data_IF_521206633401
#
_entry.id   IF_521206633401
#
_cell.length_a   1.000
_cell.length_b   1.000
_cell.length_c   1.000
_cell.angle_alpha   90.00
_cell.angle_beta   90.00
_cell.angle_gamma   90.00
#
_symmetry.space_group_name_H-M   'P 1'
#
loop_
_entity.id
_entity.type
_entity.pdbx_description
1 polymer ?
#
# COMPACT_ATOMS: atom_id res chain seq x y z
N UNK A 1 -20.41 12.44 -33.74
CA UNK A 1 -21.96 12.77 -32.91
C UNK A 1 -22.50 13.65 -34.47
N UNK A 2 -23.39 12.58 -34.97
CA UNK A 2 -24.56 13.15 -36.17
C UNK A 2 -24.99 14.59 -36.36
N UNK A 3 -24.53 15.07 -37.66
CA UNK A 3 -24.70 16.05 -38.26
C UNK A 3 -26.15 15.89 -39.35
N UNK A 4 -27.08 16.65 -38.52
CA UNK A 4 -28.46 16.96 -39.49
C UNK A 4 -28.72 18.15 -40.24
N UNK A 5 -28.54 18.15 -41.83
CA UNK A 5 -28.64 19.54 -42.49
C UNK A 5 -30.34 19.26 -43.09
N UNK A 6 -30.96 19.59 -41.91
CA UNK A 6 -32.33 20.07 -42.87
C UNK A 6 -32.24 21.34 -43.71
N UNK A 7 -32.61 21.56 -44.91
CA UNK A 7 -32.96 22.54 -45.87
C UNK A 7 -34.19 23.38 -44.60
N UNK A 8 -33.52 24.79 -44.47
CA UNK A 8 -34.62 25.87 -45.14
C UNK A 8 -34.18 27.25 -45.59
N UNK A 9 -34.73 27.07 -46.77
CA UNK A 9 -34.65 28.58 -47.28
C UNK A 9 -34.98 29.75 -46.78
N UNK A 10 -33.94 30.38 -46.34
CA UNK A 10 -34.59 31.89 -45.84
C UNK A 10 -33.59 32.86 -45.97
N UNK A 11 -33.70 33.99 -46.74
CA UNK A 11 -33.10 35.28 -46.78
C UNK A 11 -32.74 35.70 -45.33
N UNK A 12 -31.77 36.85 -45.12
CA UNK A 12 -31.54 37.62 -44.19
C UNK A 12 -30.14 37.08 -43.31
N UNK A 13 -29.01 37.23 -43.40
CA UNK A 13 -28.43 38.33 -42.65
C UNK A 13 -27.96 38.26 -41.34
N UNK A 14 -28.91 38.00 -40.38
CA UNK A 14 -29.09 38.03 -39.23
C UNK A 14 -28.87 36.75 -38.09
N UNK A 15 -28.89 35.68 -38.89
CA UNK A 15 -28.57 34.30 -37.95
C UNK A 15 -27.24 34.08 -37.40
N UNK A 16 -26.54 34.46 -36.48
CA UNK A 16 -25.74 33.91 -35.78
C UNK A 16 -25.16 34.79 -34.84
N UNK A 17 -25.83 35.70 -34.67
CA UNK A 17 -25.36 37.00 -33.19
C UNK A 17 -26.24 36.43 -31.94
N UNK A 18 -26.42 34.99 -31.64
CA UNK A 18 -27.29 34.85 -30.53
C UNK A 18 -26.63 33.60 -29.30
N UNK A 19 -26.38 34.61 -28.64
CA UNK A 19 -25.88 34.30 -27.31
C UNK A 19 -25.73 33.19 -27.03
N UNK A 20 -25.75 31.76 -28.01
CA UNK A 20 -26.35 30.27 -27.06
C UNK A 20 -26.16 29.47 -28.35
N UNK A 21 -25.79 29.94 -29.23
CA UNK A 21 -25.82 28.82 -30.87
C UNK A 21 -24.62 27.95 -31.16
N UNK A 22 -23.51 28.37 -29.97
CA UNK A 22 -22.05 27.68 -30.52
C UNK A 22 -21.88 26.10 -30.31
N UNK A 23 -22.20 25.40 -30.53
CA UNK A 23 -21.85 24.01 -30.28
C UNK A 23 -20.53 23.78 -29.49
N UNK A 24 -19.45 24.67 -29.65
CA UNK A 24 -18.00 24.90 -29.77
C UNK A 24 -17.93 24.83 -28.43
N UNK A 25 -18.07 25.51 -27.39
CA UNK A 25 -17.71 26.03 -26.07
C UNK A 25 -17.99 24.61 -25.19
N UNK A 26 -18.16 23.42 -26.00
CA UNK A 26 -18.51 22.49 -24.95
C UNK A 26 -17.68 20.73 -25.43
N UNK A 27 -16.42 21.31 -26.68
CA UNK A 27 -15.63 20.63 -27.08
C UNK A 27 -14.08 20.60 -26.75
N UNK A 28 -13.85 19.82 -26.56
CA UNK A 28 -12.45 19.54 -26.19
C UNK A 28 -11.06 19.75 -27.86
N UNK A 29 -9.92 20.90 -27.24
CA UNK A 29 -9.28 21.19 -28.22
C UNK A 29 -8.66 19.92 -28.60
N UNK A 30 -8.16 20.29 -29.74
CA UNK A 30 -7.44 19.26 -30.53
C UNK A 30 -5.45 19.52 -29.93
N UNK A 31 -5.14 18.81 -29.72
CA UNK A 31 -3.36 19.09 -29.13
C UNK A 31 -2.19 19.21 -29.72
N UNK A 32 -1.16 19.57 -30.45
CA UNK A 32 0.03 19.16 -31.38
C UNK A 32 0.98 20.41 -30.45
N UNK A 33 2.23 19.58 -30.61
CA UNK A 33 3.20 20.23 -30.99
C UNK A 33 3.71 21.19 -31.72
N UNK A 34 4.60 22.19 -31.47
CA UNK A 34 5.23 23.22 -32.48
C UNK A 34 5.79 22.50 -33.57
N UNK A 35 5.60 22.61 -35.09
CA UNK A 35 6.51 21.65 -35.63
C UNK A 35 5.59 20.35 -35.99
N UNK A 36 4.78 19.50 -35.30
CA UNK A 36 3.92 18.30 -35.15
C UNK A 36 3.11 18.44 -36.17
N UNK A 37 3.08 17.49 -37.08
CA UNK A 37 1.96 17.45 -38.31
C UNK A 37 0.60 16.52 -37.78
N UNK A 38 -0.36 17.20 -38.21
CA UNK A 38 -1.53 16.66 -37.83
C UNK A 38 -2.60 16.78 -39.07
N UNK A 39 -3.72 15.51 -38.87
CA UNK A 39 -4.48 15.66 -40.28
C UNK A 39 -6.12 16.43 -40.25
N UNK A 40 -6.44 17.01 -40.74
CA UNK A 40 -7.41 17.58 -40.80
C UNK A 40 -8.40 17.24 -41.98
N UNK A 41 -9.32 16.31 -41.50
CA UNK A 41 -10.34 15.40 -42.50
C UNK A 41 -11.96 15.38 -41.99
N UNK A 42 -12.22 15.54 -43.51
CA UNK A 42 -14.10 15.43 -43.94
C UNK A 42 -14.19 13.52 -43.36
N UNK A 43 -14.73 14.19 -42.09
CA UNK A 43 -15.19 12.75 -41.33
C UNK A 43 -16.60 12.75 -41.18
N UNK A 44 -17.36 11.65 -41.33
CA UNK A 44 -18.85 11.46 -40.99
C UNK A 44 -20.14 11.75 -42.17
N UNK A 45 -19.22 11.93 -43.14
CA UNK A 45 -20.05 11.78 -44.48
C UNK A 45 -20.03 10.36 -45.63
N UNK A 46 -21.12 10.26 -45.92
CA UNK A 46 -21.26 8.67 -47.38
C UNK A 46 -20.43 9.33 -48.44
N UNK A 47 -19.94 8.51 -49.05
CA UNK A 47 -19.36 8.40 -50.27
C UNK A 47 -19.87 9.81 -51.22
N UNK A 48 -21.10 9.26 -51.48
CA UNK A 48 -22.09 10.13 -52.49
C UNK A 48 -21.84 12.20 -51.81
N UNK A 49 -21.76 11.76 -50.62
CA UNK A 49 -22.19 13.52 -50.10
C UNK A 49 -20.67 13.58 -50.37
N UNK A 50 -19.32 12.96 -49.75
CA UNK A 50 -18.08 13.14 -50.21
C UNK A 50 -17.48 13.93 -52.07
N UNK A 51 -18.64 12.63 -52.61
CA UNK A 51 -18.23 13.38 -54.45
C UNK A 51 -18.77 14.03 -54.63
N UNK A 52 -19.55 14.88 -53.95
CA UNK A 52 -20.65 16.27 -53.99
C UNK A 52 -19.54 17.54 -53.65
N UNK A 53 -17.94 17.03 -53.21
CA UNK A 53 -17.36 17.94 -52.84
C UNK A 53 -16.06 18.16 -53.51
N UNK A 54 -15.88 18.90 -54.54
CA UNK A 54 -14.63 19.18 -55.42
C UNK A 54 -13.32 18.93 -54.12
N UNK A 55 -13.39 19.97 -53.34
CA UNK A 55 -12.12 20.06 -52.31
C UNK A 55 -12.95 20.62 -51.10
N UNK A 56 -11.68 21.01 -50.38
CA UNK A 56 -11.90 21.75 -49.21
C UNK A 56 -10.42 22.35 -48.86
N UNK A 57 -10.51 23.52 -48.15
CA UNK A 57 -9.31 24.15 -47.34
C UNK A 57 -9.76 24.78 -46.49
N UNK A 58 -8.66 24.93 -45.03
CA UNK A 58 -8.50 25.16 -44.06
C UNK A 58 -8.25 26.69 -43.90
N UNK A 59 -8.76 27.81 -43.05
CA UNK A 59 -8.24 28.84 -42.63
C UNK A 59 -8.47 29.14 -41.77
N UNK A 60 -7.61 30.72 -41.18
CA UNK A 60 -8.02 31.01 -39.65
C UNK A 60 -9.71 31.56 -39.29
N UNK A 61 -9.92 30.79 -38.53
CA UNK A 61 -11.19 31.60 -37.37
C UNK A 61 -11.58 32.67 -37.66
N UNK A 62 -11.15 33.90 -37.92
CA UNK A 62 -11.03 35.41 -37.62
C UNK A 62 -12.39 35.57 -37.62
N UNK A 63 -13.61 35.34 -37.41
CA UNK A 63 -15.06 35.29 -37.36
C UNK A 63 -15.51 35.28 -35.89
N UNK A 64 -14.38 34.61 -35.30
CA UNK A 64 -14.97 33.75 -33.90
C UNK A 64 -14.31 33.85 -32.93
N UNK A 65 -12.91 34.79 -32.98
CA UNK A 65 -11.96 34.99 -31.72
C UNK A 65 -12.71 35.71 -30.52
N UNK A 66 -13.05 34.86 -29.15
CA UNK A 66 -13.71 35.00 -28.68
C UNK A 66 -13.82 35.96 -27.33
N UNK A 67 -12.58 36.10 -26.78
CA UNK A 67 -12.38 36.69 -25.58
C UNK A 67 -11.56 38.07 -25.67
N UNK A 68 -10.77 38.32 -27.09
CA UNK A 68 -10.28 39.35 -27.40
C UNK A 68 -9.95 39.91 -28.54
N UNK A 69 -10.92 39.40 -29.30
CA UNK A 69 -10.80 39.88 -31.03
C UNK A 69 -9.99 40.46 -31.68
N UNK A 70 -9.36 41.69 -31.36
CA UNK A 70 -8.33 42.39 -32.19
C UNK A 70 -6.76 42.04 -31.57
N UNK A 71 -7.12 41.11 -30.36
CA UNK A 71 -5.43 40.84 -29.87
C UNK A 71 -5.08 39.78 -30.43
N UNK A 72 -6.24 38.26 -30.13
CA UNK A 72 -6.26 37.27 -30.86
C UNK A 72 -5.84 37.22 -32.26
N UNK A 73 -6.51 38.13 -33.05
CA UNK A 73 -6.54 37.70 -34.47
C UNK A 73 -5.30 38.73 -34.79
N UNK A 74 -5.11 39.51 -34.04
CA UNK A 74 -2.87 40.02 -34.43
C UNK A 74 -2.57 39.04 -34.08
N UNK A 75 -2.38 37.71 -33.06
CA UNK A 75 -1.61 36.89 -32.54
C UNK A 75 -1.50 35.86 -33.73
N UNK A 76 -3.03 35.29 -34.10
CA UNK A 76 -2.85 34.25 -35.10
C UNK A 76 -2.21 34.69 -37.01
N UNK A 77 -2.59 35.70 -36.75
CA UNK A 77 -2.17 36.47 -38.01
C UNK A 77 -0.97 36.26 -37.91
N UNK A 78 -0.37 36.63 -37.01
CA UNK A 78 1.19 36.55 -36.63
C UNK A 78 1.87 35.65 -37.08
N UNK A 79 1.43 34.24 -37.14
CA UNK A 79 1.82 32.78 -37.03
C UNK A 79 1.23 32.37 -38.48
N UNK A 80 0.62 32.98 -39.59
CA UNK A 80 -0.11 32.54 -40.52
C UNK A 80 0.75 32.14 -41.21
N UNK A 81 2.16 33.10 -41.58
CA UNK A 81 3.12 32.60 -42.64
C UNK A 81 3.58 31.26 -42.30
N UNK A 82 3.60 30.74 -40.88
CA UNK A 82 4.25 29.36 -40.20
C UNK A 82 3.62 28.00 -39.81
N UNK A 83 2.18 28.51 -40.49
CA UNK A 83 1.25 27.25 -40.16
C UNK A 83 1.13 26.28 -41.95
N UNK A 84 1.35 25.65 -42.04
CA UNK A 84 1.61 24.63 -43.08
C UNK A 84 0.43 24.06 -43.39
N UNK A 85 -0.57 23.56 -44.64
CA UNK A 85 -1.93 23.42 -45.08
C UNK A 85 -2.79 24.26 -45.05
N UNK A 86 -2.20 25.85 -44.59
CA UNK A 86 -3.29 26.72 -44.42
C UNK A 86 -3.66 27.47 -45.95
N UNK A 87 -4.48 27.88 -45.95
CA UNK A 87 -4.97 28.30 -46.94
C UNK A 87 -5.19 27.41 -48.25
N UNK A 88 -4.86 26.07 -48.27
CA UNK A 88 -4.11 25.33 -49.55
C UNK A 88 -5.58 24.42 -49.50
N UNK A 89 -5.96 24.21 -51.16
CA UNK A 89 -7.41 23.42 -51.38
C UNK A 89 -7.32 22.14 -51.32
N UNK A 90 -7.82 20.77 -50.81
CA UNK A 90 -7.08 19.25 -51.42
C UNK A 90 -8.19 18.77 -52.10
N UNK A 91 -8.39 17.92 -52.84
CA UNK A 91 -9.62 16.79 -53.17
C UNK A 91 -9.28 15.70 -52.61
N UNK A 92 -8.73 15.48 -51.91
CA UNK A 92 -8.44 14.07 -51.22
C UNK A 92 -9.21 13.38 -49.87
N UNK A 93 -10.18 14.76 -49.56
CA UNK A 93 -10.54 14.71 -47.95
C UNK A 93 -9.88 14.89 -46.40
N UNK A 94 -8.67 14.58 -47.16
CA UNK A 94 -7.84 15.10 -46.03
C UNK A 94 -6.94 16.13 -46.58
N UNK A 95 -6.39 16.90 -45.41
CA UNK A 95 -4.82 17.84 -45.33
C UNK A 95 -4.42 17.92 -44.27
N UNK A 96 -3.03 17.60 -44.40
CA UNK A 96 -2.07 17.76 -43.53
C UNK A 96 -1.52 18.78 -43.09
N UNK A 97 -1.62 19.76 -41.73
CA UNK A 97 -1.09 20.57 -41.36
C UNK A 97 0.08 20.53 -40.20
N UNK A 98 0.81 21.74 -39.99
CA UNK A 98 1.49 21.58 -39.02
C UNK A 98 1.47 23.83 -38.88
N UNK A 99 1.87 23.90 -37.65
CA UNK A 99 2.45 25.01 -36.79
C UNK A 99 3.89 25.22 -36.53
N UNK A 100 4.22 25.75 -37.61
CA UNK A 100 5.68 25.82 -37.16
C UNK A 100 6.73 27.01 -36.27
N UNK A 101 5.60 27.51 -35.81
CA UNK A 101 6.26 28.72 -34.88
C UNK A 101 6.40 28.88 -33.16
N UNK A 102 7.51 28.75 -32.36
CA UNK A 102 7.44 28.84 -30.71
C UNK A 102 6.42 29.89 -30.59
N UNK A 103 6.35 31.06 -31.18
CA UNK A 103 5.85 31.95 -30.69
C UNK A 103 3.72 31.27 -30.56
N UNK A 104 3.88 30.10 -31.03
CA UNK A 104 2.19 29.98 -30.95
C UNK A 104 2.51 28.71 -29.40
N UNK A 105 3.34 28.69 -29.13
CA UNK A 105 3.62 27.90 -27.90
C UNK A 105 2.95 28.49 -26.84
N UNK A 106 2.09 27.47 -26.12
CA UNK A 106 1.00 27.70 -25.22
C UNK A 106 -0.28 28.49 -25.87
N UNK A 107 -0.57 28.84 -26.81
CA UNK A 107 -1.78 29.11 -27.71
C UNK A 107 -2.35 28.65 -27.99
N UNK A 108 -4.21 29.02 -28.22
CA UNK A 108 -5.20 28.40 -28.97
C UNK A 108 -5.37 29.36 -30.38
N UNK A 109 -5.29 28.44 -31.70
CA UNK A 109 -5.35 29.18 -32.74
C UNK A 109 -6.55 28.18 -33.08
N UNK A 110 -7.83 28.91 -33.48
CA UNK A 110 -8.31 28.69 -33.93
C UNK A 110 -8.75 28.23 -35.66
N UNK A 111 -9.17 27.78 -36.16
CA UNK A 111 -9.44 27.45 -37.73
C UNK A 111 -10.76 27.21 -38.22
N UNK A 112 -10.72 26.99 -39.34
CA UNK A 112 -12.21 27.01 -40.04
C UNK A 112 -12.06 26.63 -41.33
N UNK A 113 -12.54 25.54 -41.26
CA UNK A 113 -12.76 24.55 -43.02
C UNK A 113 -14.39 25.21 -43.76
N UNK A 114 -13.38 25.49 -45.16
CA UNK A 114 -14.44 25.49 -46.28
C UNK A 114 -14.36 24.66 -47.26
N UNK A 115 -15.58 23.57 -47.60
CA UNK A 115 -15.89 22.82 -48.59
C UNK A 115 -16.04 23.70 -50.05
N UNK A 116 -15.76 22.92 -51.34
CA UNK A 116 -15.80 23.38 -52.40
C UNK A 116 -16.34 22.64 -53.22
N UNK A 117 -17.77 23.01 -53.93
CA UNK A 117 -18.44 21.98 -55.05
C UNK A 117 -17.63 22.21 -55.97
N UNK A 118 -17.81 21.45 -56.95
CA UNK A 118 -17.57 21.53 -58.70
C UNK A 118 -17.65 22.55 -59.25
N UNK A 119 -18.36 23.57 -58.76
CA UNK A 119 -18.75 24.55 -59.99
C UNK A 119 -17.82 25.76 -59.35
N UNK A 120 -17.02 25.58 -58.12
CA UNK A 120 -15.71 26.18 -57.28
C UNK A 120 -17.40 27.38 -56.37
N UNK A 121 -18.37 27.02 -55.94
CA UNK A 121 -18.88 27.54 -55.21
C UNK A 121 -18.63 26.74 -53.50
N UNK A 122 -18.70 27.54 -52.41
CA UNK A 122 -18.90 27.20 -51.50
C UNK A 122 -19.63 26.29 -50.80
N UNK A 123 -19.31 25.14 -50.15
CA UNK A 123 -20.26 24.17 -49.62
C UNK A 123 -20.17 24.82 -47.73
N UNK A 124 -21.20 25.45 -47.50
CA UNK A 124 -21.26 25.98 -46.15
C UNK A 124 -21.06 27.13 -45.39
N UNK A 125 -21.95 28.11 -45.89
CA UNK A 125 -21.56 29.31 -45.52
C UNK A 125 -21.45 29.62 -43.85
N UNK A 126 -21.81 28.89 -42.90
CA UNK A 126 -21.37 28.17 -41.52
C UNK A 126 -20.14 27.39 -40.89
N UNK A 127 -19.21 27.41 -42.27
CA UNK A 127 -17.81 26.49 -41.92
C UNK A 127 -17.49 25.94 -40.90
N UNK A 128 -17.20 25.20 -40.80
CA UNK A 128 -16.91 24.03 -39.54
C UNK A 128 -15.73 24.48 -38.80
N UNK A 129 -15.74 25.33 -37.30
CA UNK A 129 -14.77 25.89 -36.81
C UNK A 129 -13.98 24.41 -35.84
N UNK A 130 -12.51 24.35 -36.12
CA UNK A 130 -11.84 23.90 -34.91
C UNK A 130 -10.82 24.66 -34.12
N UNK A 131 -10.84 24.12 -32.67
CA UNK A 131 -9.14 25.10 -32.06
C UNK A 131 -7.93 23.78 -31.78
N UNK A 132 -7.22 24.40 -32.22
CA UNK A 132 -5.53 23.78 -31.66
C UNK A 132 -5.18 24.49 -30.79
N UNK A 133 -4.51 23.66 -29.67
CA UNK A 133 -3.79 24.29 -28.20
C UNK A 133 -3.02 23.51 -28.94
N UNK A 134 -1.85 24.93 -28.78
CA UNK A 134 -0.18 24.15 -29.44
C UNK A 134 0.65 24.02 -28.05
N UNK A 135 1.48 23.14 -27.78
CA UNK A 135 2.41 22.70 -26.76
C UNK A 135 2.54 21.58 -26.90
N UNK A 136 3.96 21.20 -26.34
CA UNK A 136 4.19 19.57 -26.05
C UNK A 136 3.87 19.39 -24.73
N UNK A 137 2.85 18.76 -24.43
CA UNK A 137 2.12 18.27 -23.00
C UNK A 137 2.94 17.20 -22.38
N UNK A 138 3.63 16.41 -23.57
CA UNK A 138 4.51 15.28 -22.82
C UNK A 138 6.24 15.19 -22.21
N UNK A 139 6.99 16.82 -23.11
CA UNK A 139 7.62 17.50 -22.53
C UNK A 139 7.66 18.13 -21.29
N UNK A 140 6.12 18.45 -21.14
CA UNK A 140 5.79 19.56 -20.02
C UNK A 140 5.36 18.64 -18.82
N UNK A 141 5.57 16.93 -18.99
CA UNK A 141 4.80 16.66 -17.77
C UNK A 141 6.33 16.13 -16.82
N UNK A 142 5.73 16.51 -15.63
CA UNK A 142 6.42 16.12 -14.25
C UNK A 142 5.93 15.15 -13.67
N UNK A 143 6.59 13.99 -13.53
CA UNK A 143 6.18 12.10 -12.60
C UNK A 143 6.28 12.37 -11.13
N UNK A 144 5.60 12.74 -10.60
CA UNK A 144 5.53 12.15 -8.97
C UNK A 144 5.32 10.97 -8.60
N UNK A 145 6.43 10.59 -7.82
CA UNK A 145 6.62 8.98 -7.20
C UNK A 145 6.39 8.64 -5.91
N UNK A 146 5.67 8.06 -5.48
CA UNK A 146 5.87 7.89 -3.92
C UNK A 146 5.50 6.26 -3.28
N UNK A 147 5.88 5.89 -2.35
CA UNK A 147 5.17 4.71 -1.87
C UNK A 147 4.37 4.84 -0.82
N UNK A 148 2.92 3.91 -0.79
CA UNK A 148 2.24 4.27 0.28
C UNK A 148 2.46 2.48 0.93
N UNK A 149 2.63 3.12 2.11
CA UNK A 149 3.15 2.33 3.03
C UNK A 149 2.06 2.24 4.34
N UNK A 150 0.78 1.38 4.77
CA UNK A 150 -0.11 1.62 5.85
C UNK A 150 0.60 1.68 6.88
N UNK A 151 0.42 2.85 7.60
CA UNK A 151 0.39 2.84 9.47
C UNK A 151 -0.69 2.73 10.11
N UNK A 152 -0.67 2.62 11.02
CA UNK A 152 -1.80 2.25 12.02
C UNK A 152 -1.82 3.47 12.91
N UNK A 153 -3.26 4.49 12.71
CA UNK A 153 -3.48 5.36 13.38
C UNK A 153 -4.11 5.13 14.50
N UNK A 154 -3.77 4.71 16.07
CA UNK A 154 -4.86 4.46 17.14
C UNK A 154 -5.59 5.58 16.88
N UNK A 155 -5.24 6.74 16.85
CA UNK A 155 -6.52 7.76 17.14
C UNK A 155 -8.04 7.74 16.22
N UNK A 156 -7.32 7.05 14.89
CA UNK A 156 -8.36 7.31 14.11
C UNK A 156 -8.81 5.90 14.04
N UNK A 157 -8.42 4.86 14.86
CA UNK A 157 -8.79 3.74 14.46
C UNK A 157 -8.85 2.73 13.78
N UNK A 158 -7.96 3.18 12.53
CA UNK A 158 -7.57 2.72 11.57
C UNK A 158 -6.59 2.99 10.56
N UNK A 159 -6.20 2.80 9.55
CA UNK A 159 -4.24 2.96 9.04
C UNK A 159 -4.78 4.12 8.09
N UNK A 160 -4.09 5.23 8.51
CA UNK A 160 -3.47 6.46 7.57
C UNK A 160 -3.45 6.05 5.90
N UNK A 161 -4.32 6.75 5.12
CA UNK A 161 -4.62 6.69 3.51
C UNK A 161 -4.08 8.36 3.18
N UNK A 162 -3.53 8.32 3.72
CA UNK A 162 -2.45 9.85 2.59
C UNK A 162 -1.54 9.78 2.25
N UNK A 163 -1.15 10.00 1.28
CA UNK A 163 0.58 9.98 0.30
C UNK A 163 0.51 11.62 0.25
N UNK A 164 1.59 12.16 0.32
CA UNK A 164 2.15 13.67 0.19
C UNK A 164 3.09 13.23 -0.84
N UNK A 165 2.90 14.51 -1.36
CA UNK A 165 3.77 14.81 -2.38
C UNK A 165 3.94 16.45 -1.97
N UNK A 166 5.85 16.71 -2.13
CA UNK A 166 6.12 17.78 -2.46
C UNK A 166 5.86 18.37 -4.29
N UNK A 167 5.54 19.34 -4.28
CA UNK A 167 5.57 19.89 -5.49
C UNK A 167 6.89 20.87 -6.07
N UNK A 168 7.43 20.74 -7.09
CA UNK A 168 8.27 21.51 -7.49
C UNK A 168 7.95 23.11 -7.03
N UNK A 169 9.14 23.97 -7.70
CA UNK A 169 8.67 25.48 -7.27
C UNK A 169 7.72 25.69 -8.71
N UNK A 170 8.57 25.13 -10.01
CA UNK A 170 7.19 25.60 -11.17
C UNK A 170 5.65 25.75 -10.47
N UNK A 171 5.10 24.05 -10.49
CA UNK A 171 4.05 24.20 -10.28
C UNK A 171 3.54 24.36 -9.01
N UNK A 172 4.21 25.04 -8.13
CA UNK A 172 3.76 25.54 -7.18
C UNK A 172 3.71 27.49 -6.96
N UNK A 173 4.35 27.72 -8.09
CA UNK A 173 3.96 29.13 -8.54
C UNK A 173 2.77 29.22 -9.68
N UNK A 174 2.63 28.43 -10.58
CA UNK A 174 1.30 27.90 -11.13
C UNK A 174 -0.07 28.07 -10.06
N UNK A 175 -0.03 27.04 -8.93
CA UNK A 175 -0.77 27.06 -7.91
C UNK A 175 -1.30 28.35 -7.34
N UNK A 176 0.18 29.17 -7.23
CA UNK A 176 -0.14 30.60 -7.05
C UNK A 176 -0.91 31.73 -7.54
N UNK A 177 -0.17 31.98 -8.72
CA UNK A 177 -0.78 32.46 -9.84
C UNK A 177 -1.99 31.52 -10.33
N UNK A 178 -2.77 30.86 -9.97
CA UNK A 178 -4.20 30.74 -10.12
C UNK A 178 -5.38 31.73 -9.82
N UNK A 179 -4.28 32.61 -8.83
CA UNK A 179 -5.21 33.72 -8.46
C UNK A 179 -5.00 35.30 -9.16
N UNK A 180 -3.67 35.38 -9.90
CA UNK A 180 -3.52 36.36 -10.46
C UNK A 180 -3.52 36.46 -11.94
N UNK A 181 -3.04 34.98 -12.69
CA UNK A 181 -3.14 34.96 -13.71
C UNK A 181 -4.27 33.93 -14.37
N UNK A 182 -5.06 33.39 -13.80
CA UNK A 182 -6.14 33.09 -13.99
C UNK A 182 -6.04 31.68 -14.39
N UNK A 183 -4.32 30.67 -13.93
CA UNK A 183 -4.05 29.22 -14.01
C UNK A 183 -5.49 28.41 -13.76
N UNK A 184 -5.97 27.31 -13.79
CA UNK A 184 -6.77 26.25 -13.07
C UNK A 184 -5.84 25.08 -13.59
N UNK A 185 -7.00 23.89 -12.45
CA UNK A 185 -6.22 22.57 -13.00
C UNK A 185 -7.71 21.84 -13.27
N UNK A 186 -7.08 20.60 -13.71
CA UNK A 186 -8.15 19.48 -14.13
C UNK A 186 -8.32 18.93 -12.90
N UNK A 187 -10.05 17.74 -13.17
CA UNK A 187 -9.90 16.66 -11.92
C UNK A 187 -9.14 15.67 -12.10
N UNK A 188 -8.60 14.73 -11.08
CA UNK A 188 -7.39 13.90 -11.16
C UNK A 188 -7.95 12.90 -12.11
N UNK A 189 -7.47 12.00 -13.23
CA UNK A 189 -7.76 11.09 -13.89
C UNK A 189 -6.62 9.90 -13.60
N UNK A 190 -7.53 9.00 -13.11
CA UNK A 190 -7.08 7.61 -12.78
C UNK A 190 -7.14 7.34 -13.93
N UNK A 191 -5.49 6.84 -14.54
CA UNK A 191 -5.04 5.73 -15.62
C UNK A 191 -6.28 4.21 -15.62
N UNK A 192 -7.05 4.26 -16.44
CA UNK A 192 -7.70 2.86 -16.55
C UNK A 192 -7.56 1.74 -16.90
N UNK A 193 -6.23 1.67 -17.77
CA UNK A 193 -5.58 0.75 -18.43
C UNK A 193 -4.33 0.22 -17.55
N UNK A 194 -3.64 0.98 -17.28
CA UNK A 194 -2.70 0.87 -15.68
C UNK A 194 -3.43 0.33 -13.83
N UNK A 195 -4.64 0.78 -13.83
CA UNK A 195 -5.92 0.60 -12.57
C UNK A 195 -6.88 0.51 -13.31
N UNK A 196 -7.77 -0.52 -13.46
CA UNK A 196 -8.75 -1.42 -13.93
C UNK A 196 -10.04 -1.41 -12.69
N UNK A 197 -9.40 -1.84 -11.86
CA UNK A 197 -10.29 -1.91 -10.64
C UNK A 197 -10.40 -0.96 -9.47
N UNK A 198 -9.85 0.24 -9.91
CA UNK A 198 -9.72 1.60 -8.80
C UNK A 198 -9.92 3.28 -9.48
N UNK A 199 -10.53 2.98 -10.38
CA UNK A 199 -11.20 4.22 -11.43
C UNK A 199 -11.99 5.15 -10.41
N UNK A 200 -12.62 5.33 -8.87
CA UNK A 200 -12.63 6.36 -8.13
C UNK A 200 -12.12 6.08 -6.50
N UNK A 201 -10.73 5.48 -6.55
CA UNK A 201 -10.61 5.12 -5.28
C UNK A 201 -9.08 6.24 -4.96
N UNK A 202 -8.77 6.92 -5.94
CA UNK A 202 -8.26 8.22 -5.15
C UNK A 202 -8.67 9.36 -5.30
N UNK A 203 -8.72 10.63 -4.28
CA UNK A 203 -8.86 11.68 -4.00
C UNK A 203 -7.68 12.96 -3.82
N UNK A 204 -7.48 13.55 -4.79
CA UNK A 204 -6.35 14.97 -4.76
C UNK A 204 -6.99 15.71 -3.95
N UNK A 205 -5.93 16.43 -3.13
CA UNK A 205 -6.49 17.50 -2.53
C UNK A 205 -4.75 18.42 -2.22
N UNK A 206 -4.82 19.51 -2.19
CA UNK A 206 -4.11 20.90 -2.07
C UNK A 206 -3.92 21.22 -0.88
N UNK A 207 -3.05 21.06 0.02
CA UNK A 207 -2.80 22.36 1.43
C UNK A 207 -1.92 23.34 0.98
N UNK A 208 -2.78 24.27 1.07
CA UNK A 208 -1.90 25.41 0.87
C UNK A 208 -1.40 26.64 1.70
N UNK A 209 -2.05 25.77 3.34
CA UNK A 209 -1.87 26.76 4.24
C UNK A 209 -0.06 26.22 5.01
N UNK A 210 0.36 25.28 5.05
CA UNK A 210 1.65 24.82 5.65
C UNK A 210 2.47 24.54 4.88
N UNK A 211 2.52 23.79 3.84
CA UNK A 211 4.05 23.28 3.24
C UNK A 211 3.25 22.91 1.29
N UNK A 212 2.49 23.82 1.01
CA UNK A 212 2.68 23.51 -0.82
C UNK A 212 2.22 22.28 -1.47
N UNK A 213 1.93 21.57 -0.21
CA UNK A 213 1.81 20.07 -0.96
C UNK A 213 0.58 19.58 -1.56
N UNK A 214 0.76 18.15 -2.69
CA UNK A 214 -0.45 17.90 -2.58
C UNK A 214 -0.59 16.31 -2.32
N UNK A 215 -1.86 16.08 -1.69
CA UNK A 215 -2.13 14.75 -0.96
C UNK A 215 -3.35 13.92 -1.73
N UNK A 216 -2.88 13.01 -1.92
CA UNK A 216 -3.80 11.88 -2.85
C UNK A 216 -3.85 10.99 -1.11
N UNK A 217 -5.39 11.13 -1.37
CA UNK A 217 -6.38 10.31 -0.45
C UNK A 217 -6.27 8.88 -0.97
N UNK A 218 -6.59 7.37 -0.25
CA UNK A 218 -6.92 6.48 -0.69
C UNK A 218 -8.00 6.11 -0.24
N UNK A 219 -9.55 6.54 -1.24
CA UNK A 219 -10.71 6.32 -0.28
C UNK A 219 -11.18 5.13 -0.28
N UNK A 220 -11.24 3.86 -1.24
CA UNK A 220 -11.47 2.24 -0.99
C UNK A 220 -10.60 1.99 0.02
N UNK A 221 -11.46 0.58 0.74
CA UNK A 221 -10.14 -0.29 1.40
C UNK A 221 -9.51 -0.95 1.14
N UNK A 222 -7.97 -0.72 1.94
CA UNK A 222 -6.68 -1.08 1.57
C UNK A 222 -6.53 -2.25 0.74
N UNK A 223 -6.98 -3.02 1.12
CA UNK A 223 -7.20 -5.37 0.77
C UNK A 223 -7.94 -4.82 -1.06
N UNK A 224 -8.48 -3.63 -1.54
CA UNK A 224 -9.26 -3.12 -2.72
C UNK A 224 -7.57 -3.10 -3.56
N UNK A 225 -6.38 -2.49 -3.22
CA UNK A 225 -5.79 -2.14 -3.70
C UNK A 225 -4.52 -3.39 -3.77
N UNK A 226 -3.88 -4.21 -5.19
CA UNK A 226 -3.03 -5.32 -5.18
C UNK A 226 -2.01 -4.42 -4.57
N UNK A 227 -1.11 -5.72 -3.37
CA UNK A 227 -0.39 -5.46 -2.97
C UNK A 227 1.08 -5.69 -4.65
N UNK A 228 2.34 -4.18 -3.73
CA UNK A 228 3.24 -4.21 -4.42
C UNK A 228 2.86 -3.66 -6.23
N UNK A 229 1.39 -3.20 -5.53
CA UNK A 229 0.84 -2.69 -7.26
C UNK A 229 1.54 -1.15 -7.36
N UNK A 230 1.22 -0.71 -8.69
CA UNK A 230 1.58 0.72 -8.97
C UNK A 230 0.46 1.10 -9.69
N UNK A 231 0.09 2.51 -9.36
CA UNK A 231 -1.18 3.27 -9.88
C UNK A 231 -1.11 4.57 -10.31
N UNK A 232 -1.42 4.30 -11.25
CA UNK A 232 -0.96 5.63 -12.23
C UNK A 232 -2.34 6.80 -12.24
N UNK A 233 -1.97 8.18 -11.87
CA UNK A 233 -2.61 9.18 -12.34
C UNK A 233 -2.43 10.19 -12.83
N UNK A 234 -2.83 11.13 -13.31
CA UNK A 234 -2.93 12.42 -13.74
C UNK A 234 -3.69 13.69 -13.40
N UNK A 235 -3.26 14.95 -13.56
CA UNK A 235 -3.82 15.76 -13.98
C UNK A 235 -3.02 17.00 -15.05
N UNK A 236 -3.45 17.99 -15.37
CA UNK A 236 -3.18 19.03 -16.23
C UNK A 236 -3.63 20.37 -15.14
N UNK A 237 -2.45 21.13 -15.36
CA UNK A 237 -2.47 22.30 -15.02
C UNK A 237 -2.69 22.97 -16.59
N UNK A 238 -3.96 23.93 -16.65
CA UNK A 238 -4.54 24.97 -17.46
C UNK A 238 -3.76 26.17 -16.99
N UNK A 239 -3.65 27.04 -18.66
CA UNK A 239 -3.80 28.61 -18.33
C UNK A 239 -5.24 29.09 -18.39
N UNK A 240 -5.31 30.83 -18.42
CA UNK A 240 -6.37 31.20 -18.32
C UNK A 240 -7.48 30.83 -20.19
N UNK A 241 -6.84 30.72 -20.63
CA UNK A 241 -7.66 29.79 -22.32
C UNK A 241 -7.89 28.68 -22.18
N UNK A 242 -7.97 28.09 -20.76
CA UNK A 242 -7.76 26.16 -21.10
C UNK A 242 -7.14 25.40 -21.75
N UNK A 243 -5.85 25.91 -22.23
CA UNK A 243 -4.74 25.31 -22.69
C UNK A 243 -3.88 24.43 -21.72
N UNK A 244 -3.88 23.17 -21.69
CA UNK A 244 -2.73 22.17 -20.86
C UNK A 244 -1.31 22.93 -21.18
N UNK A 245 -1.19 23.24 -20.36
CA UNK A 245 0.48 24.39 -19.84
C UNK A 245 1.51 23.33 -19.42
N UNK A 246 0.81 22.45 -17.98
CA UNK A 246 1.46 21.07 -17.41
C UNK A 246 0.88 20.04 -17.40
N UNK A 247 1.36 18.74 -17.49
CA UNK A 247 1.06 17.43 -17.00
C UNK A 247 1.62 16.81 -16.18
N UNK A 248 0.78 16.88 -14.73
CA UNK A 248 1.24 16.31 -13.71
C UNK A 248 0.90 14.92 -13.48
N UNK A 249 2.02 14.13 -13.89
CA UNK A 249 1.70 12.32 -13.54
C UNK A 249 1.81 12.29 -12.31
N UNK A 250 1.35 10.81 -11.93
CA UNK A 250 1.15 10.29 -10.76
C UNK A 250 1.43 8.85 -10.36
N UNK A 251 2.86 8.57 -10.03
CA UNK A 251 2.64 6.88 -9.49
C UNK A 251 2.72 6.57 -7.77
N UNK A 252 1.82 6.27 -7.36
CA UNK A 252 1.39 5.37 -5.82
C UNK A 252 2.12 4.20 -5.99
N UNK A 253 2.88 3.90 -5.31
CA UNK A 253 3.18 2.36 -5.12
C UNK A 253 2.79 1.81 -3.93
N UNK A 254 1.74 0.67 -3.84
CA UNK A 254 1.36 0.11 -2.34
C UNK A 254 2.26 -1.06 -1.58
N UNK A 255 3.23 -0.85 -0.95
CA UNK A 255 3.80 -1.44 -0.56
C UNK A 255 3.34 -2.07 0.97
N UNK A 256 3.76 -3.24 1.31
CA UNK A 256 3.37 -3.95 2.48
C UNK A 256 4.19 -3.20 3.67
N UNK A 257 3.72 -3.41 4.91
CA UNK A 257 4.56 -3.07 5.94
C UNK A 257 5.23 -3.68 6.44
N UNK A 258 6.96 -3.28 6.84
CA UNK A 258 7.58 -4.02 7.29
C UNK A 258 7.39 -4.40 8.73
N UNK A 259 8.20 -5.57 9.51
CA UNK A 259 7.64 -6.05 10.71
C UNK A 259 7.92 -4.43 11.79
N UNK A 260 7.15 -4.47 12.93
CA UNK A 260 7.26 -3.43 13.53
C UNK A 260 8.44 -3.12 14.22
N UNK A 261 9.08 -1.66 14.24
CA UNK A 261 10.56 -1.89 15.20
C UNK A 261 10.46 -1.43 16.54
N UNK A 262 9.11 -1.23 16.48
CA UNK A 262 8.64 -0.62 18.55
C UNK A 262 9.18 -2.52 19.23
N UNK A 263 9.17 -3.55 18.34
CA UNK A 263 9.23 -4.86 19.16
C UNK A 263 10.91 -4.89 19.26
N UNK A 264 11.01 -4.99 20.68
CA UNK A 264 12.56 -5.09 20.86
C UNK A 264 12.49 -5.64 22.76
N UNK A 265 13.44 -6.75 22.78
CA UNK A 265 14.41 -7.41 23.81
C UNK A 265 14.07 -5.68 24.98
N UNK A 266 13.56 -6.44 26.24
CA UNK A 266 14.15 -5.10 27.44
C UNK A 266 15.84 -5.21 28.01
N UNK A 267 16.06 -4.56 28.93
CA UNK A 267 17.78 -4.43 28.85
C UNK A 267 17.62 -5.42 29.80
N UNK A 268 18.81 -6.41 29.84
CA UNK A 268 18.91 -7.46 30.85
C UNK A 268 18.03 -8.77 30.84
N UNK A 269 17.37 -9.01 29.49
CA UNK A 269 16.14 -10.22 29.48
C UNK A 269 17.05 -11.78 29.03
N UNK A 270 18.26 -11.58 28.33
CA UNK A 270 18.44 -12.81 28.03
C UNK A 270 19.83 -12.93 28.98
N UNK A 271 19.76 -13.95 28.96
CA UNK A 271 21.37 -14.95 29.26
C UNK A 271 22.67 -14.79 28.52
N UNK A 272 23.78 -15.16 29.40
CA UNK A 272 24.61 -15.31 28.50
C UNK A 272 25.07 -16.07 26.68
N UNK A 273 23.58 -16.99 26.90
CA UNK A 273 23.51 -17.81 25.43
C UNK A 273 23.02 -16.87 24.68
N UNK A 274 22.15 -15.87 25.22
CA UNK A 274 20.93 -15.14 24.39
C UNK A 274 19.85 -15.58 24.54
N UNK A 275 19.78 -16.36 25.91
CA UNK A 275 18.26 -17.41 25.68
C UNK A 275 17.23 -16.31 26.84
N UNK A 276 16.47 -16.40 27.02
CA UNK A 276 15.32 -16.29 27.76
C UNK A 276 14.72 -17.01 28.92
N UNK A 277 15.42 -16.65 30.03
CA UNK A 277 15.39 -17.97 31.60
C UNK A 277 13.87 -17.62 31.53
N UNK A 278 13.39 -19.22 32.14
CA UNK A 278 12.28 -19.07 32.33
C UNK A 278 12.28 -20.57 33.67
N UNK A 279 11.91 -19.72 34.76
CA UNK A 279 12.11 -20.96 35.56
C UNK A 279 10.50 -21.48 35.73
N UNK A 280 10.00 -23.01 35.65
CA UNK A 280 8.53 -23.33 36.03
C UNK A 280 9.02 -24.30 36.91
N UNK A 281 7.98 -23.79 37.94
CA UNK A 281 8.05 -24.93 39.04
C UNK A 281 6.59 -25.35 38.92
N UNK A 282 6.26 -26.53 40.01
CA UNK A 282 5.28 -26.94 40.37
C UNK A 282 4.31 -26.92 40.38
N UNK A 283 3.85 -25.87 41.11
CA UNK A 283 2.83 -24.72 41.27
C UNK A 283 2.08 -24.13 39.62
N UNK A 284 3.07 -23.62 39.12
CA UNK A 284 3.28 -22.52 37.85
C UNK A 284 3.06 -23.35 36.32
N UNK A 285 3.53 -24.62 36.42
CA UNK A 285 3.93 -25.36 35.01
C UNK A 285 2.53 -25.50 34.45
N UNK A 286 1.32 -25.77 34.96
CA UNK A 286 0.03 -26.05 34.51
C UNK A 286 -0.93 -23.89 34.20
N UNK A 287 -0.01 -23.06 35.06
CA UNK A 287 -0.96 -21.93 34.54
C UNK A 287 -0.72 -21.60 33.43
N UNK A 288 -1.89 -20.27 33.21
CA UNK A 288 -1.58 -19.85 32.09
C UNK A 288 -2.01 -18.20 31.92
N UNK A 289 -1.06 -17.74 31.38
CA UNK A 289 0.07 -18.19 31.00
C UNK A 289 1.38 -18.28 32.67
N UNK A 290 2.18 -19.39 31.67
CA UNK A 290 3.45 -19.60 32.87
C UNK A 290 4.50 -18.78 32.65
N UNK A 291 4.64 -17.77 31.81
CA UNK A 291 5.53 -16.65 32.11
C UNK A 291 4.57 -15.73 30.68
N UNK A 292 4.80 -14.09 31.07
CA UNK A 292 4.18 -12.99 30.60
C UNK A 292 5.35 -12.53 29.85
N UNK A 293 5.66 -12.90 28.82
CA UNK A 293 6.72 -12.08 27.59
C UNK A 293 6.42 -10.20 27.71
N UNK A 294 5.21 -9.66 28.00
CA UNK A 294 5.08 -8.36 28.38
C UNK A 294 6.13 -7.56 29.13
N UNK A 295 7.05 -8.60 30.28
CA UNK A 295 7.99 -8.19 30.93
C UNK A 295 9.03 -8.32 30.57
N UNK A 296 9.15 -8.98 29.44
CA UNK A 296 10.77 -9.19 28.60
C UNK A 296 11.04 -8.38 27.05
N UNK A 297 10.07 -8.38 26.54
CA UNK A 297 9.60 -7.03 25.72
C UNK A 297 9.28 -5.98 25.60
N UNK A 298 9.40 -4.50 25.16
CA UNK A 298 8.74 -3.58 24.36
C UNK A 298 7.68 -3.62 22.70
N UNK A 299 7.08 -3.11 22.86
CA UNK A 299 6.12 -2.82 21.68
C UNK A 299 4.82 -3.79 21.56
N UNK A 300 4.71 -4.65 22.96
CA UNK A 300 3.58 -5.85 23.27
C UNK A 300 2.78 -5.62 24.28
N UNK A 301 3.25 -4.73 25.09
CA UNK A 301 2.73 -4.33 26.40
C UNK A 301 2.95 -2.99 26.91
N UNK A 302 1.70 -2.26 28.01
CA UNK A 302 2.18 -1.22 28.61
C UNK A 302 3.53 -1.26 29.97
N UNK A 303 3.68 -0.31 30.50
CA UNK A 303 4.61 -0.34 31.53
C UNK A 303 3.97 -1.18 32.94
N UNK A 304 2.55 -1.57 33.09
CA UNK A 304 2.09 -2.39 33.70
C UNK A 304 1.91 -3.63 33.21
N UNK A 305 2.70 -4.12 32.24
CA UNK A 305 2.52 -5.34 31.42
C UNK A 305 1.19 -5.57 30.83
N UNK A 306 0.17 -4.87 30.49
CA UNK A 306 -0.92 -5.08 29.90
C UNK A 306 -0.45 -4.90 28.49
N UNK A 307 -1.02 -6.27 27.51
CA UNK A 307 -1.00 -5.83 26.03
C UNK A 307 -1.84 -4.93 25.86
N UNK A 308 -0.84 -4.36 24.79
CA UNK A 308 -1.54 -2.56 23.87
C UNK A 308 -1.27 -3.33 22.57
N UNK A 309 -1.13 -4.27 21.96
CA UNK A 309 -1.07 -4.66 20.71
C UNK A 309 -1.14 -6.31 20.61
N UNK A 310 -2.44 -6.96 20.16
CA UNK A 310 -2.65 -8.32 20.51
C UNK A 310 -2.24 -8.46 18.92
N UNK A 311 -1.58 -8.36 17.75
CA UNK A 311 -0.94 -8.45 16.61
C UNK A 311 0.00 -9.54 16.45
N UNK A 312 1.33 -9.50 17.66
CA UNK A 312 1.84 -10.12 17.15
C UNK A 312 1.26 -12.08 17.58
N UNK A 313 1.95 -12.73 16.79
CA UNK A 313 2.27 -14.21 17.08
C UNK A 313 3.85 -14.94 17.48
N UNK A 314 3.76 -15.44 18.25
CA UNK A 314 4.86 -16.37 18.80
C UNK A 314 4.96 -17.64 18.40
N UNK A 315 5.75 -18.55 17.47
CA UNK A 315 5.86 -19.97 17.64
C UNK A 315 6.84 -20.55 17.60
N UNK A 316 6.94 -22.04 18.47
CA UNK A 316 8.04 -23.17 18.92
C UNK A 316 7.72 -24.50 17.79
N UNK A 317 8.95 -25.02 17.40
CA UNK A 317 8.86 -26.45 17.31
C UNK A 317 8.17 -27.47 17.87
N UNK A 318 8.67 -27.09 19.37
CA UNK A 318 8.25 -28.00 20.43
C UNK A 318 6.59 -27.57 20.44
N UNK A 319 5.50 -28.99 20.12
CA UNK A 319 3.85 -28.58 20.35
C UNK A 319 3.88 -28.36 21.61
N UNK A 320 4.41 -28.97 22.95
CA UNK A 320 4.20 -28.71 24.19
C UNK A 320 4.35 -27.46 24.45
N UNK A 321 5.18 -26.66 24.00
CA UNK A 321 4.99 -25.08 24.26
C UNK A 321 3.96 -24.48 23.24
N UNK A 322 2.86 -24.10 24.12
CA UNK A 322 2.02 -23.25 23.15
C UNK A 322 1.80 -21.67 23.64
N UNK A 323 2.01 -20.13 23.20
CA UNK A 323 1.91 -19.55 23.06
C UNK A 323 0.31 -18.76 23.33
N UNK A 324 0.07 -18.48 23.68
CA UNK A 324 -1.37 -17.93 24.28
C UNK A 324 -1.83 -16.77 23.65
N UNK A 325 -2.28 -16.23 22.72
CA UNK A 325 -2.60 -14.65 22.47
C UNK A 325 -4.29 -13.97 22.83
N UNK A 326 -5.08 -14.93 23.28
CA UNK A 326 -6.73 -14.67 23.33
C UNK A 326 -6.75 -13.52 24.31
N UNK A 327 -7.69 -12.90 23.82
CA UNK A 327 -8.32 -11.70 24.25
C UNK A 327 -8.94 -11.93 25.85
N UNK A 328 -9.03 -12.75 26.33
CA UNK A 328 -9.59 -13.13 27.85
C UNK A 328 -8.30 -13.29 28.61
N UNK A 329 -7.20 -13.69 28.26
CA UNK A 329 -5.99 -13.49 29.03
C UNK A 329 -5.06 -12.36 28.99
N UNK A 330 -4.86 -11.60 30.01
CA UNK A 330 -4.16 -9.97 29.83
C UNK A 330 -2.95 -10.07 29.37
N UNK A 331 -2.37 -11.43 28.62
CA UNK A 331 -0.74 -11.75 28.72
C UNK A 331 0.03 -12.41 27.34
N UNK A 332 0.58 -11.29 26.31
CA UNK A 332 1.12 -12.14 25.62
C UNK A 332 2.45 -13.59 26.57
N UNK A 333 2.60 -14.76 26.72
CA UNK A 333 3.09 -15.71 27.20
C UNK A 333 2.52 -17.13 26.28
N UNK A 334 3.18 -18.12 27.05
CA UNK A 334 3.26 -19.22 26.98
C UNK A 334 2.66 -20.57 27.96
N UNK A 335 1.60 -21.59 28.01
CA UNK A 335 1.58 -22.86 28.40
C UNK A 335 2.79 -24.33 28.13
N UNK A 336 2.82 -24.82 29.19
CA UNK A 336 2.91 -26.38 28.57
C UNK A 336 1.35 -26.76 28.44
N UNK A 337 1.77 -27.41 26.99
CA UNK A 337 0.14 -28.15 26.70
C UNK A 337 0.78 -29.71 27.13
N UNK A 338 0.57 -30.39 28.44
CA UNK A 338 1.01 -31.65 29.09
C UNK A 338 0.10 -32.08 30.02
N UNK A 339 -0.04 -33.47 30.45
CA UNK A 339 -1.20 -33.38 30.72
C UNK A 339 -0.74 -33.95 32.30
N UNK A 340 0.25 -34.29 32.21
CA UNK A 340 1.22 -34.43 33.97
C UNK A 340 2.69 -33.89 33.79
N UNK A 341 2.66 -34.26 35.07
CA UNK A 341 4.38 -33.55 35.61
C UNK A 341 5.56 -34.18 35.26
N UNK A 342 5.48 -35.45 34.59
CA UNK A 342 6.66 -36.23 34.31
C UNK A 342 6.81 -35.67 32.77
N UNK A 343 5.28 -35.54 31.99
CA UNK A 343 5.68 -35.11 30.10
C UNK A 343 6.35 -33.70 30.51
N UNK A 344 5.64 -32.62 32.02
CA UNK A 344 6.60 -31.41 31.73
C UNK A 344 7.87 -31.22 32.25
N UNK A 345 8.04 -32.12 32.92
CA UNK A 345 9.92 -32.41 33.31
C UNK A 345 10.66 -32.79 31.97
N UNK A 346 9.96 -33.49 30.69
CA UNK A 346 10.93 -33.57 29.60
C UNK A 346 10.92 -32.34 29.19
N UNK A 347 10.27 -31.17 29.42
CA UNK A 347 10.90 -30.48 28.95
C UNK A 347 12.00 -29.40 29.18
N UNK A 348 12.65 -29.74 30.47
CA UNK A 348 13.62 -28.92 30.94
C UNK A 348 14.75 -29.74 31.32
N UNK A 349 14.96 -31.19 30.57
CA UNK A 349 15.64 -32.41 30.97
C UNK A 349 17.27 -32.75 30.16
N UNK A 350 17.27 -31.28 28.61
CA UNK A 350 18.86 -31.94 28.41
C UNK A 350 19.91 -31.09 28.25
N UNK A 351 20.34 -30.34 29.79
CA UNK A 351 21.14 -29.68 30.25
C UNK A 351 21.35 -29.14 31.77
N UNK A 352 22.35 -29.62 32.64
CA UNK A 352 22.46 -28.86 33.56
C UNK A 352 22.19 -27.41 33.78
N UNK A 353 22.17 -26.63 32.84
CA UNK A 353 21.20 -25.73 32.90
C UNK A 353 20.33 -25.28 31.70
N UNK A 354 19.33 -26.28 32.09
CA UNK A 354 18.18 -26.71 31.25
C UNK A 354 17.94 -26.63 29.52
N UNK A 355 16.89 -26.32 28.87
CA UNK A 355 16.81 -26.59 27.48
C UNK A 355 16.11 -25.72 26.74
N UNK A 356 16.66 -25.34 25.93
CA UNK A 356 16.71 -24.10 24.74
C UNK A 356 15.78 -24.70 23.62
N UNK A 357 14.80 -23.74 23.40
CA UNK A 357 13.55 -23.62 22.10
C UNK A 357 13.89 -22.45 21.34
N UNK A 358 14.21 -22.47 20.17
CA UNK A 358 14.05 -21.73 19.31
C UNK A 358 12.75 -20.83 18.91
N UNK A 359 12.62 -19.59 19.41
CA UNK A 359 11.30 -18.51 18.98
C UNK A 359 11.28 -17.95 17.89
N UNK A 360 10.12 -18.42 16.87
CA UNK A 360 10.17 -17.67 15.80
C UNK A 360 8.70 -16.50 16.44
N UNK A 361 9.05 -15.46 15.70
CA UNK A 361 8.12 -14.17 16.21
C UNK A 361 7.43 -13.60 14.79
N UNK A 362 6.09 -13.38 14.29
CA UNK A 362 5.66 -12.63 13.54
C UNK A 362 4.92 -11.37 13.85
N UNK A 363 3.73 -10.98 12.97
CA UNK A 363 3.30 -9.76 13.08
C UNK A 363 1.96 -9.68 11.90
N UNK A 364 0.98 -9.81 12.35
CA UNK A 364 -0.32 -9.54 11.81
C UNK A 364 -0.99 -8.24 11.43
N UNK A 365 -0.66 -7.63 10.40
CA UNK A 365 -1.55 -6.40 9.63
C UNK A 365 -3.09 -6.85 8.92
N UNK A 366 -3.96 -6.73 9.93
CA UNK A 366 -5.19 -6.71 9.50
C UNK A 366 -5.56 -5.81 8.36
N UNK A 367 -6.64 -6.32 7.52
CA UNK A 367 -7.35 -5.24 6.64
C UNK A 367 -6.34 -4.93 5.44
N UNK A 368 -5.15 -4.73 5.14
CA UNK A 368 -4.16 -4.93 4.33
C UNK A 368 -4.08 -5.31 3.42
N UNK A 369 -3.91 -6.57 3.28
CA UNK A 369 -3.42 -7.38 1.70
C UNK A 369 -4.82 -7.24 0.93
N UNK A 370 -4.17 -7.70 -0.07
CA UNK A 370 -5.57 -7.70 -1.45
C UNK A 370 -5.41 -9.60 -1.69
N UNK A 371 -3.99 -9.98 -1.35
CA UNK A 371 -4.05 -11.61 -1.70
C UNK A 371 -4.29 -12.68 -0.72
N UNK A 372 -4.66 -12.09 0.33
CA UNK A 372 -5.30 -13.18 1.23
C UNK A 372 -6.97 -13.11 1.58
N UNK A 373 -7.71 -14.37 1.69
CA UNK A 373 -8.59 -14.20 1.75
C UNK A 373 -9.53 -13.85 3.22
N UNK A 374 -8.58 -13.19 3.94
CA UNK A 374 -8.99 -12.71 5.51
C UNK A 374 -8.57 -11.31 4.83
N UNK A 375 -7.71 -10.85 3.94
CA UNK A 375 -7.41 -9.09 3.80
C UNK A 375 -6.20 -9.20 5.05
N UNK A 376 -5.73 -10.57 5.45
CA UNK A 376 -4.35 -10.23 6.49
C UNK A 376 -3.43 -10.07 5.65
N UNK A 377 -1.99 -9.44 6.08
CA UNK A 377 -0.83 -9.71 5.97
C UNK A 377 0.02 -10.03 7.04
N UNK A 378 0.66 -10.77 6.91
CA UNK A 378 1.97 -11.91 8.31
C UNK A 378 2.82 -11.20 7.80
N UNK A 379 3.60 -10.84 8.80
CA UNK A 379 5.43 -10.39 8.33
C UNK A 379 5.95 -11.42 9.14
N UNK A 380 6.59 -11.68 8.74
CA UNK A 380 7.98 -12.59 9.62
C UNK A 380 8.90 -11.59 10.33
N UNK A 381 9.17 -11.98 11.77
CA UNK A 381 10.32 -10.94 12.14
C UNK A 381 11.55 -11.51 11.50
N UNK A 382 12.68 -10.43 11.29
CA UNK A 382 14.01 -10.74 11.11
C UNK A 382 14.38 -11.66 12.28
N UNK A 383 15.54 -12.52 11.12
CA UNK A 383 16.17 -13.32 12.73
C UNK A 383 16.77 -12.86 13.43
N UNK A 384 17.34 -11.53 13.62
CA UNK A 384 17.49 -10.55 15.06
C UNK A 384 16.28 -10.44 16.24
N UNK A 385 15.20 -10.48 15.81
CA UNK A 385 14.22 -10.64 16.55
C UNK A 385 12.96 -11.41 16.89
N UNK A 386 13.65 -12.57 16.69
CA UNK A 386 13.62 -14.11 17.13
C UNK A 386 14.59 -14.26 18.22
N UNK A 387 14.13 -14.94 19.40
CA UNK A 387 14.91 -15.30 20.58
C UNK A 387 14.74 -16.86 20.85
N UNK A 388 15.70 -16.85 21.90
CA UNK A 388 15.71 -18.31 22.51
C UNK A 388 15.17 -18.27 23.50
N UNK A 389 14.01 -19.84 24.07
CA UNK A 389 13.55 -19.16 25.44
C UNK A 389 14.05 -20.65 25.93
N UNK A 390 14.63 -20.33 27.17
CA UNK A 390 15.36 -22.16 27.84
C UNK A 390 14.49 -22.01 29.59
N UNK A 391 14.18 -23.18 29.39
CA UNK A 391 13.05 -23.71 30.42
C UNK A 391 14.07 -24.23 31.54
N UNK A 392 13.78 -23.48 32.32
CA UNK A 392 14.78 -24.35 33.87
C UNK A 392 13.76 -25.28 34.49
N UNK A 393 14.23 -26.14 34.97
CA UNK A 393 13.42 -26.67 36.17
C UNK A 393 13.63 -25.66 37.87
N UNK A 394 12.35 -25.79 38.42
CA UNK A 394 12.13 -24.66 39.74
C UNK A 394 11.73 -25.78 40.51
N UNK A 395 11.49 -25.18 41.89
CA UNK A 395 11.46 -25.51 42.93
C UNK A 395 9.84 -27.07 42.98
N UNK A 396 9.84 -27.81 43.51
CA UNK A 396 8.57 -28.67 43.66
C UNK A 396 8.40 -30.16 42.02
N UNK A 397 9.62 -29.56 41.24
CA UNK A 397 9.74 -30.85 40.24
C UNK A 397 9.96 -32.08 40.24
N UNK A 398 10.31 -32.28 41.46
CA UNK A 398 11.39 -33.82 41.42
C UNK A 398 10.75 -34.87 42.26
N UNK A 399 10.72 -36.36 41.55
CA UNK A 399 11.19 -37.52 41.78
C UNK A 399 12.46 -37.80 41.35
N UNK A 400 13.18 -36.87 40.43
CA UNK A 400 14.40 -37.38 39.62
C UNK A 400 15.70 -36.57 40.40
N UNK A 401 15.74 -35.15 41.12
CA UNK A 401 16.00 -34.43 41.82
C UNK A 401 16.08 -35.22 43.39
N UNK A 402 15.42 -35.99 44.19
CA UNK A 402 15.46 -36.15 45.30
C UNK A 402 17.07 -36.71 45.33
N UNK A 403 17.73 -37.02 44.34
CA UNK A 403 18.91 -37.82 43.97
C UNK A 403 19.72 -37.24 43.50
N UNK A 404 20.04 -35.62 44.00
CA UNK A 404 20.96 -34.56 43.91
C UNK A 404 20.87 -33.91 44.95
N UNK A 405 22.13 -33.26 45.18
CA UNK A 405 22.24 -31.69 45.96
C UNK A 405 22.26 -30.40 45.65
N UNK A 406 22.48 -29.85 46.17
CA UNK A 406 22.37 -27.85 45.56
C UNK A 406 23.34 -27.54 44.51
N UNK A 407 24.47 -28.72 44.83
CA UNK A 407 25.77 -28.60 43.79
C UNK A 407 25.30 -29.43 42.40
N UNK A 408 24.75 -30.78 42.43
CA UNK A 408 23.96 -31.43 41.07
C UNK A 408 24.98 -32.74 41.75
N UNK A 409 25.09 -32.84 42.74
CA UNK A 409 25.94 -34.20 42.59
C UNK A 409 24.83 -35.21 43.46
N UNK A 410 25.01 -36.49 43.73
CA UNK A 410 24.45 -37.41 43.71
C UNK A 410 24.20 -37.12 45.70
N UNK A 411 22.89 -37.48 45.80
CA UNK A 411 22.81 -37.21 47.13
C UNK A 411 23.11 -38.50 47.62
N UNK A 412 23.78 -38.80 48.54
CA UNK A 412 24.45 -40.05 48.94
C UNK A 412 23.92 -40.35 50.59
N UNK A 413 23.07 -41.22 50.94
CA UNK A 413 22.10 -41.31 51.83
C UNK A 413 23.31 -42.47 53.10
N UNK A 414 23.79 -42.30 53.90
CA UNK A 414 24.79 -43.15 54.74
C UNK A 414 23.50 -44.10 55.92
N UNK A 415 23.87 -44.87 55.06
CA UNK A 415 22.57 -46.04 56.15
C UNK A 415 23.64 -46.37 57.50
N UNK A 416 23.09 -45.99 58.40
CA UNK A 416 23.32 -46.23 60.02
C UNK A 416 22.76 -47.43 60.14
N UNK A 417 23.18 -48.70 60.13
CA UNK A 417 23.46 -49.74 61.06
C UNK A 417 23.14 -49.40 62.58
N UNK A 418 21.76 -49.10 63.45
CA UNK A 418 21.74 -49.34 64.28
C UNK A 418 20.54 -49.67 65.25
N UNK A 419 20.85 -50.51 66.53
CA UNK A 419 20.35 -51.53 67.48
C UNK A 419 19.06 -51.70 67.41
N UNK A 420 18.12 -50.56 66.32
CA UNK A 420 16.53 -50.20 66.28
C UNK A 420 16.19 -50.37 65.06
N UNK A 421 15.21 -50.99 64.47
CA UNK A 421 14.88 -51.04 63.39
C UNK A 421 14.79 -49.70 63.21
N UNK A 422 15.46 -49.25 61.60
CA UNK A 422 15.59 -48.12 61.00
C UNK A 422 14.81 -48.41 59.81
N UNK A 423 13.24 -47.94 59.76
CA UNK A 423 12.13 -48.54 58.97
C UNK A 423 12.37 -47.26 58.04
N UNK A 424 12.72 -47.82 56.98
CA UNK A 424 12.69 -47.21 55.28
C UNK A 424 11.95 -47.53 54.67
N UNK A 425 11.08 -46.24 53.92
CA UNK A 425 10.30 -46.51 52.86
C UNK A 425 11.09 -46.46 51.59
N UNK A 426 11.01 -48.07 51.15
CA UNK A 426 12.18 -48.22 50.06
C UNK A 426 11.49 -47.35 48.00
N UNK A 427 9.98 -46.93 48.52
CA UNK A 427 9.74 -46.22 47.21
C UNK A 427 10.37 -44.93 47.27
N UNK A 428 10.94 -44.52 48.59
CA UNK A 428 11.54 -42.88 48.20
C UNK A 428 13.16 -43.10 47.79
N UNK A 429 13.55 -43.93 47.92
CA UNK A 429 14.65 -44.59 46.94
C UNK A 429 15.47 -45.62 45.82
N UNK A 430 14.58 -46.00 45.22
CA UNK A 430 14.49 -47.08 44.49
C UNK A 430 13.26 -47.77 43.68
N UNK A 431 13.02 -47.85 42.88
CA UNK A 431 11.70 -48.21 41.94
C UNK A 431 12.37 -49.99 41.62
N UNK A 432 11.69 -50.51 43.00
CA UNK A 432 11.99 -52.01 43.11
C UNK A 432 10.47 -52.71 41.87
N UNK A 433 10.53 -53.20 41.22
CA UNK A 433 9.38 -54.06 40.40
C UNK A 433 9.42 -55.21 40.98
N UNK A 434 8.42 -55.83 41.73
CA UNK A 434 8.61 -57.70 41.76
C UNK A 434 7.64 -58.03 40.59
N UNK A 435 8.43 -58.80 39.40
CA UNK A 435 7.61 -58.65 37.72
C UNK A 435 7.57 -57.19 36.99
N UNK A 436 6.33 -57.09 36.51
CA UNK A 436 6.08 -56.05 35.39
C UNK A 436 5.63 -54.70 36.43
N UNK A 437 5.66 -54.93 37.93
CA UNK A 437 4.04 -54.39 39.25
C UNK A 437 5.26 -53.14 40.04
N UNK A 438 5.14 -52.39 40.09
CA UNK A 438 6.10 -51.57 41.48
C UNK A 438 5.86 -52.26 42.58
N UNK A 439 6.67 -52.30 43.44
CA UNK A 439 6.82 -52.71 44.86
C UNK A 439 6.46 -51.72 46.09
N UNK A 440 5.25 -52.12 46.81
CA UNK A 440 4.52 -50.53 47.89
C UNK A 440 4.68 -50.99 48.99
N UNK A 441 5.50 -51.62 49.57
CA UNK A 441 5.37 -52.49 50.92
C UNK A 441 6.87 -52.65 51.86
N UNK A 442 6.57 -52.19 52.81
CA UNK A 442 7.93 -51.38 53.88
C UNK A 442 8.54 -52.68 54.32
N UNK A 443 10.39 -52.68 53.84
CA UNK A 443 11.11 -53.54 54.22
C UNK A 443 11.46 -53.82 55.98
N UNK A 444 12.08 -54.78 56.75
CA UNK A 444 12.93 -54.61 57.55
C UNK A 444 14.40 -54.50 56.89
N UNK A 445 15.58 -54.23 57.72
CA UNK A 445 16.40 -53.91 57.53
C UNK A 445 17.19 -55.17 56.97
N UNK A 446 16.51 -56.43 57.57
CA UNK A 446 17.04 -57.77 57.75
C UNK A 446 16.73 -58.02 56.27
N UNK A 447 15.84 -57.97 55.65
CA UNK A 447 15.72 -58.29 54.49
C UNK A 447 16.72 -57.72 53.16
N UNK A 448 17.25 -56.68 53.70
CA UNK A 448 18.26 -56.09 52.78
C UNK A 448 19.37 -56.64 52.51
N UNK A 449 19.94 -57.18 53.62
CA UNK A 449 21.25 -57.91 53.52
C UNK A 449 20.99 -59.39 52.74
N UNK A 450 20.01 -59.77 52.29
CA UNK A 450 20.02 -61.09 51.66
C UNK A 450 19.75 -60.75 49.81
N UNK A 451 19.86 -59.49 49.70
CA UNK A 451 19.42 -58.77 48.46
C UNK A 451 21.20 -58.59 47.77
N UNK A 452 21.73 -59.69 47.42
CA UNK A 452 22.84 -59.91 46.77
C UNK A 452 22.30 -60.29 45.32
N UNK A 453 22.66 -58.91 44.59
CA UNK A 453 23.04 -58.85 43.30
C UNK A 453 22.37 -60.17 42.36
N UNK A 454 21.13 -60.28 42.20
CA UNK A 454 20.57 -60.94 40.75
C UNK A 454 20.73 -60.20 39.21
#
# INVERSE_FOLDING_TARGET
SIIDATYSSGTWRDQDLWWNGDNRNTKSFFSTKVGEKFTVELDGYDDDQISGIYGFYVVLDEQRAVESAPSEIRAWNSYESDIKGLNTITTNSKIEMSIDTEKADGDIIGFRVYAVNHDGSLVDPDGKAFYVAVGDIDAMTTTLKADYIPVWDATAGDYKRVVEFALDEEIQQMLVDKYNEGYSYSSLVVDKDNNPTATTAFIRRFNFDNDKVMNITLSNSLSQYKDNGTYKMYFNILNKKKVVVKKVAIEITKKLPEFPAAFSAKANQFDAEGAKVVEVTDATWNSNPVHNLGTAFNGISDPDNSIIDHNYTFTCSEKKIVFNSTLNDNRYGFKLDVNDKDAAADLFADKSAGKIYDINVSYIYNNVSSESVDNSYTVKAPAAKNFKLRLVCGEGFTSEWKNFDDKKNPIKQVLKYTDRETKVKLADILKFKKGGVDYTSTFSADNIKECHLA
#
